data_IF_970326964359
#
_entry.id   IF_970326964359
#
_cell.length_a   1.000
_cell.length_b   1.000
_cell.length_c   1.000
_cell.angle_alpha   90.00
_cell.angle_beta   90.00
_cell.angle_gamma   90.00
#
_symmetry.space_group_name_H-M   'P 1'
#
loop_
_entity.id
_entity.type
_entity.pdbx_description
1 polymer ?
#
# COMPACT_ATOMS: atom_id res chain seq x y z
N UNK A 1 -40.18 -7.65 18.34
CA UNK A 1 -38.96 -7.69 18.06
C UNK A 1 -38.16 -7.67 16.83
N UNK A 2 -37.60 -6.13 16.28
CA UNK A 2 -37.53 -5.28 14.88
C UNK A 2 -35.92 -6.24 15.40
N UNK A 3 -35.23 -7.07 14.43
CA UNK A 3 -33.69 -7.76 14.10
C UNK A 3 -33.78 -6.77 12.70
N UNK A 4 -32.97 -5.69 13.15
CA UNK A 4 -32.22 -5.00 11.70
C UNK A 4 -30.65 -5.53 11.54
N UNK A 5 -31.06 -6.36 10.78
CA UNK A 5 -30.00 -7.29 9.39
C UNK A 5 -29.38 -6.36 8.91
N UNK A 6 -27.80 -5.81 8.84
CA UNK A 6 -26.95 -4.97 8.08
C UNK A 6 -26.56 -6.73 7.12
N UNK A 7 -26.44 -5.97 6.20
CA UNK A 7 -25.38 -7.04 4.88
C UNK A 7 -24.27 -6.12 5.00
N UNK A 8 -23.11 -6.74 5.13
CA UNK A 8 -21.93 -5.86 4.96
C UNK A 8 -21.03 -7.04 3.87
N UNK A 9 -20.59 -6.65 2.60
CA UNK A 9 -20.19 -6.91 1.85
C UNK A 9 -18.61 -6.88 1.90
N UNK A 10 -17.75 -7.18 2.55
CA UNK A 10 -16.09 -6.63 2.62
C UNK A 10 -15.58 -7.12 1.26
N UNK A 11 -15.40 -6.15 1.02
CA UNK A 11 -14.51 -6.73 -0.67
C UNK A 11 -13.18 -7.45 -0.45
N UNK A 12 -12.92 -8.54 -0.95
CA UNK A 12 -11.48 -8.75 -0.70
C UNK A 12 -10.65 -8.91 -1.72
N UNK A 13 -9.63 -9.50 -1.24
CA UNK A 13 -8.04 -9.29 -2.16
C UNK A 13 -8.08 -8.01 -2.43
N UNK A 14 -8.29 -6.90 -2.00
CA UNK A 14 -7.89 -5.51 -2.44
C UNK A 14 -6.55 -4.92 -1.89
N UNK A 15 -5.72 -4.08 -3.04
CA UNK A 15 -4.48 -3.96 -2.53
C UNK A 15 -4.27 -3.51 -1.25
N UNK A 16 -2.77 -3.40 -0.33
CA UNK A 16 -2.76 -3.42 0.53
C UNK A 16 -3.82 -4.23 2.20
N UNK A 17 -4.86 -4.96 1.71
CA UNK A 17 -4.47 -6.08 2.45
C UNK A 17 -4.29 -6.69 2.90
N UNK A 18 -4.01 -6.68 4.18
CA UNK A 18 -2.48 -7.81 4.53
C UNK A 18 -3.95 -9.39 5.01
N UNK A 19 -3.39 -10.09 4.51
CA UNK A 19 -3.62 -11.69 4.71
C UNK A 19 -2.59 -12.58 5.89
N UNK A 20 -1.79 -11.91 6.10
CA UNK A 20 -0.58 -12.56 7.57
C UNK A 20 0.34 -11.39 7.64
N UNK A 21 0.14 -10.95 9.17
CA UNK A 21 0.86 -9.85 9.47
C UNK A 21 2.33 -10.54 10.63
N UNK A 22 3.45 -10.31 9.99
CA UNK A 22 4.48 -10.77 11.23
C UNK A 22 5.02 -9.66 11.44
N UNK A 23 5.51 -8.45 10.70
CA UNK A 23 6.55 -7.51 11.24
C UNK A 23 5.92 -6.48 10.01
N UNK A 24 5.65 -5.35 10.89
CA UNK A 24 5.30 -3.82 10.42
C UNK A 24 5.75 -3.08 11.04
N UNK A 25 6.05 -1.57 10.44
CA UNK A 25 6.69 -0.69 11.32
C UNK A 25 5.80 0.80 10.77
N UNK A 26 5.89 1.80 12.03
CA UNK A 26 4.89 2.99 11.15
C UNK A 26 5.98 4.10 10.56
N UNK A 27 5.80 4.87 9.34
CA UNK A 27 6.69 6.01 8.89
C UNK A 27 5.71 6.82 8.78
N UNK A 28 6.17 8.33 8.10
CA UNK A 28 5.29 9.27 8.03
C UNK A 28 5.65 9.40 6.46
N UNK A 29 4.14 9.39 5.21
CA UNK A 29 4.70 9.86 4.09
C UNK A 29 5.42 11.26 3.80
N UNK A 30 6.70 10.58 3.09
CA UNK A 30 7.55 12.47 2.84
C UNK A 30 6.74 12.69 1.26
N UNK A 31 6.35 11.59 0.80
CA UNK A 31 5.66 12.14 -0.66
C UNK A 31 4.63 12.92 -0.42
N UNK A 32 4.73 14.03 -1.39
CA UNK A 32 3.87 15.41 -2.02
C UNK A 32 2.14 14.45 -2.33
N UNK A 33 2.57 14.07 -2.99
CA UNK A 33 1.54 13.13 -4.21
C UNK A 33 0.76 12.08 -2.35
N UNK A 34 -0.34 11.89 -3.37
CA UNK A 34 -1.27 11.07 -2.84
C UNK A 34 -0.87 9.12 -2.72
N UNK A 35 -0.34 8.37 -1.54
CA UNK A 35 0.41 7.00 -1.85
C UNK A 35 -1.02 6.06 -1.78
N UNK A 36 -0.90 5.24 -2.35
CA UNK A 36 -1.78 3.91 -2.28
C UNK A 36 -1.43 3.04 -1.77
N UNK A 37 -2.73 2.62 -1.29
CA UNK A 37 -1.97 1.00 -0.29
C UNK A 37 -2.17 -0.14 -1.86
N UNK A 38 -1.09 -0.87 -1.08
CA UNK A 38 -0.60 -1.81 -1.85
C UNK A 38 0.51 -1.47 -2.20
N UNK A 39 0.81 -0.27 -2.66
CA UNK A 39 2.41 0.00 -2.95
C UNK A 39 3.91 -0.01 -2.46
N UNK A 40 4.74 -0.62 -3.05
CA UNK A 40 6.27 -0.79 -2.45
C UNK A 40 6.49 1.03 -1.55
N UNK A 41 7.15 0.72 -0.58
CA UNK A 41 7.85 2.13 -0.02
C UNK A 41 9.40 1.83 0.68
N UNK A 42 9.77 3.24 0.13
CA UNK A 42 11.44 3.36 0.62
C UNK A 42 11.89 3.89 1.52
N UNK A 43 12.77 3.82 1.84
CA UNK A 43 13.22 5.19 2.99
C UNK A 43 13.49 6.55 2.17
N UNK A 44 12.52 7.37 3.36
CA UNK A 44 12.83 8.94 2.78
C UNK A 44 14.14 9.52 3.14
N UNK A 45 13.82 11.43 2.99
CA UNK A 45 15.43 11.68 3.90
C UNK A 45 15.24 11.60 5.44
N UNK A 46 14.66 11.63 6.22
CA UNK A 46 15.02 10.56 7.13
C UNK A 46 14.63 9.27 7.13
N UNK A 47 15.36 8.42 7.29
CA UNK A 47 15.06 6.55 6.72
C UNK A 47 14.43 5.87 8.24
N UNK A 48 15.01 6.99 9.14
CA UNK A 48 14.09 6.22 10.70
C UNK A 48 12.51 6.49 10.88
N UNK A 49 12.46 7.80 10.50
CA UNK A 49 11.01 8.29 10.77
C UNK A 49 9.72 8.49 9.55
N UNK A 50 10.76 8.67 8.21
CA UNK A 50 10.02 8.97 6.80
C UNK A 50 9.91 7.45 5.87
N UNK A 51 9.23 7.70 5.04
CA UNK A 51 9.02 6.80 3.92
C UNK A 51 9.05 8.05 2.28
N UNK A 52 9.40 6.80 1.71
CA UNK A 52 8.84 7.47 0.34
C UNK A 52 8.32 6.20 -0.39
N UNK A 53 7.57 7.11 -1.81
CA UNK A 53 7.36 5.95 -3.18
C UNK A 53 9.25 5.47 -3.61
N UNK A 54 9.23 4.16 -4.38
CA UNK A 54 10.31 4.44 -5.11
C UNK A 54 10.86 5.31 -5.97
N UNK A 55 12.03 6.37 -6.04
CA UNK A 55 12.14 6.50 -7.71
C UNK A 55 13.53 5.61 -7.87
N UNK A 56 14.15 6.42 -8.86
CA UNK A 56 15.68 5.89 -9.61
C UNK A 56 16.75 6.10 -8.67
N UNK A 57 16.45 6.97 -7.78
CA UNK A 57 17.61 6.83 -6.52
C UNK A 57 17.48 6.88 -5.27
N UNK A 58 15.72 6.03 -5.10
CA UNK A 58 15.39 5.15 -3.94
C UNK A 58 16.10 4.01 -3.30
N UNK A 59 16.90 4.13 -2.20
CA UNK A 59 18.15 2.47 -2.01
C UNK A 59 17.46 1.59 -1.30
N UNK A 60 16.45 2.18 -0.45
CA UNK A 60 16.27 0.67 0.68
C UNK A 60 14.54 0.88 0.58
N UNK A 61 14.48 -0.93 0.27
CA UNK A 61 13.13 -1.39 0.60
C UNK A 61 12.60 -1.66 2.11
N UNK A 62 11.54 -0.36 2.45
CA UNK A 62 11.35 -0.37 3.85
C UNK A 62 10.18 -1.55 4.03
N UNK A 63 9.23 -1.77 3.42
CA UNK A 63 7.66 -2.33 2.84
C UNK A 63 6.81 -2.25 2.37
N UNK A 64 5.68 -2.62 2.16
CA UNK A 64 4.57 -2.88 1.61
C UNK A 64 3.45 -1.27 2.59
N UNK A 65 2.98 -1.02 1.71
CA UNK A 65 1.66 0.21 2.31
C UNK A 65 0.15 -0.82 2.90
N UNK A 66 0.19 -0.41 4.10
CA UNK A 66 -1.17 -1.50 4.28
C UNK A 66 -2.54 -0.67 4.03
N UNK A 67 -3.46 -1.12 3.65
CA UNK A 67 -4.61 -0.65 3.69
C UNK A 67 -5.19 -0.47 4.92
N UNK A 68 -5.59 0.71 5.36
CA UNK A 68 -6.39 0.92 6.55
C UNK A 68 -7.90 0.98 6.29
N UNK A 69 -9.42 0.62 7.20
CA UNK A 69 -10.51 0.46 7.03
C UNK A 69 -10.95 1.69 7.29
N UNK A 70 -10.58 2.41 8.02
CA UNK A 70 -10.95 4.16 8.29
C UNK A 70 -10.58 4.69 7.90
N UNK A 71 -9.72 4.79 6.85
CA UNK A 71 -9.52 5.98 5.95
C UNK A 71 -9.66 5.97 4.29
N UNK A 72 -10.70 5.66 4.24
CA UNK A 72 -10.74 6.18 2.67
C UNK A 72 -11.23 7.84 2.59
N UNK A 73 -10.57 7.71 1.61
CA UNK A 73 -10.68 9.26 1.07
C UNK A 73 -12.30 9.56 0.54
N UNK A 74 -12.89 10.52 1.15
CA UNK A 74 -14.72 10.87 0.61
C UNK A 74 -14.93 10.71 -0.91
N UNK A 75 -13.45 11.18 -1.69
CA UNK A 75 -13.74 11.90 -2.67
C UNK A 75 -13.42 10.66 -4.00
N UNK A 76 -12.69 9.55 -3.69
CA UNK A 76 -12.05 8.54 -4.46
C UNK A 76 -12.63 6.98 -4.19
N UNK A 77 -13.49 7.04 -4.47
CA UNK A 77 -14.31 5.55 -4.09
C UNK A 77 -13.35 4.63 -4.52
N UNK A 78 -13.21 3.86 -3.34
CA UNK A 78 -12.36 2.16 -3.44
C UNK A 78 -10.72 2.15 -3.51
N UNK A 79 -9.95 3.88 -3.43
CA UNK A 79 -8.57 4.30 -3.16
C UNK A 79 -8.69 4.97 -1.45
N UNK A 80 -7.89 3.72 -0.77
CA UNK A 80 -7.34 4.24 0.39
C UNK A 80 -5.46 4.85 -0.21
N UNK A 81 -5.65 6.24 0.03
CA UNK A 81 -4.67 6.82 0.03
C UNK A 81 -4.57 7.77 1.01
N UNK A 82 -2.67 7.60 0.83
CA UNK A 82 -2.47 8.40 2.61
C UNK A 82 -1.48 9.81 1.71
N UNK A 83 -1.85 10.95 2.30
CA UNK A 83 -1.28 12.19 2.43
C UNK A 83 0.31 12.46 2.58
N UNK A 84 0.93 13.50 2.16
CA UNK A 84 2.17 14.05 3.28
C UNK A 84 1.91 13.65 5.01
N UNK A 85 2.93 13.68 5.14
CA UNK A 85 3.35 13.86 6.83
C UNK A 85 2.29 12.76 7.12
N UNK A 86 1.33 12.27 6.55
CA UNK A 86 0.58 11.16 7.12
C UNK A 86 1.33 9.57 7.87
N UNK A 87 1.12 8.71 9.15
CA UNK A 87 1.72 8.07 9.34
C UNK A 87 1.02 6.77 8.83
N UNK A 88 1.96 6.57 8.33
CA UNK A 88 1.29 4.78 7.49
C UNK A 88 2.12 3.52 7.92
N UNK A 89 1.33 2.47 8.01
CA UNK A 89 1.55 0.92 8.27
C UNK A 89 2.28 0.80 7.02
N UNK A 90 3.65 -0.17 7.04
CA UNK A 90 4.31 -0.21 6.31
C UNK A 90 4.69 -1.99 6.54
N UNK A 91 4.16 -2.72 6.00
CA UNK A 91 4.58 -4.66 6.05
C UNK A 91 5.88 -4.92 5.82
N UNK A 92 6.67 -5.05 6.33
CA UNK A 92 8.18 -6.03 6.18
C UNK A 92 8.14 -7.09 6.04
N UNK A 93 7.21 -7.86 6.75
CA UNK A 93 7.17 -9.28 6.74
C UNK A 93 5.78 -9.62 7.22
N UNK A 94 5.30 -11.02 5.78
CA UNK A 94 3.71 -11.30 5.78
C UNK A 94 3.74 -11.39 4.57
N UNK A 95 2.09 -11.57 4.31
CA UNK A 95 1.58 -11.64 2.80
C UNK A 95 0.23 -10.48 2.89
N UNK A 96 0.41 -9.91 1.62
CA UNK A 96 -0.02 -9.07 1.33
C UNK A 96 -0.47 -8.79 -0.04
N UNK A 97 -2.24 -8.48 0.01
CA UNK A 97 -2.53 -7.91 -1.61
C UNK A 97 -1.51 -6.89 -2.49
N UNK A 98 -1.41 -6.96 -3.27
CA UNK A 98 -0.90 -5.52 -3.94
C UNK A 98 -1.16 -6.29 -6.06
N UNK A 99 -1.18 -5.18 -6.79
CA UNK A 99 -1.25 -4.76 -7.73
C UNK A 99 -0.33 -5.21 -8.30
N UNK A 100 -0.39 -5.91 -9.81
CA UNK A 100 0.91 -6.34 -10.45
C UNK A 100 0.49 -5.68 -11.72
N UNK A 101 1.92 -4.95 -12.52
CA UNK A 101 1.84 -4.14 -13.60
C UNK A 101 1.56 -5.45 -14.83
N UNK A 102 2.02 -7.01 -14.58
CA UNK A 102 1.97 -7.66 -15.39
C UNK A 102 1.25 -8.94 -14.77
N UNK A 103 0.76 -9.71 -15.56
CA UNK A 103 0.29 -11.00 -15.32
C UNK A 103 1.22 -12.10 -14.62
N UNK A 104 1.00 -12.60 -13.43
CA UNK A 104 1.47 -13.02 -12.91
C UNK A 104 1.36 -14.96 -12.08
N UNK A 105 2.21 -15.99 -12.47
CA UNK A 105 1.56 -16.91 -12.09
C UNK A 105 2.25 -17.19 -10.38
N UNK A 106 1.08 -18.24 -9.99
CA UNK A 106 1.46 -18.66 -8.88
C UNK A 106 3.12 -19.10 -8.53
N UNK A 107 3.64 -18.88 -7.55
CA UNK A 107 5.35 -19.02 -7.25
C UNK A 107 6.21 -18.55 -7.79
N UNK A 108 5.69 -17.03 -9.16
CA UNK A 108 6.37 -16.34 -9.98
C UNK A 108 7.54 -15.26 -8.80
N UNK A 109 8.33 -15.33 -9.13
CA UNK A 109 9.07 -13.74 -8.13
C UNK A 109 9.03 -12.84 -8.27
N UNK A 110 8.49 -11.94 -7.25
CA UNK A 110 8.03 -10.92 -7.17
C UNK A 110 9.13 -9.91 -7.08
N UNK A 111 8.66 -8.73 -7.98
CA UNK A 111 9.49 -7.47 -7.36
C UNK A 111 8.88 -6.27 -8.24
N UNK A 112 9.43 -5.47 -7.22
CA UNK A 112 9.42 -3.62 -7.32
C UNK A 112 10.24 -3.05 -8.32
N UNK A 113 9.94 -2.03 -9.07
CA UNK A 113 10.76 -1.58 -9.85
C UNK A 113 11.09 0.41 -9.02
N UNK A 114 12.16 0.43 -9.23
CA UNK A 114 12.94 1.27 -8.70
C UNK A 114 12.79 2.70 -9.95
N UNK A 115 11.46 3.09 -10.22
CA UNK A 115 11.20 4.46 -10.81
C UNK A 115 10.26 5.40 -10.46
N UNK A 116 10.43 6.56 -10.90
CA UNK A 116 9.23 7.44 -10.27
C UNK A 116 8.32 7.72 -10.16
N UNK A 117 7.60 7.66 -8.69
CA UNK A 117 6.36 7.43 -8.47
C UNK A 117 5.69 5.61 -8.38
N UNK A 118 6.80 4.49 -8.32
CA UNK A 118 6.85 3.30 -8.04
C UNK A 118 5.53 2.95 -9.00
N UNK A 119 4.85 1.59 -8.83
CA UNK A 119 4.08 1.14 -10.00
C UNK A 119 2.80 1.33 -10.38
N UNK A 120 2.59 2.46 -11.76
CA UNK A 120 1.76 3.74 -11.68
C UNK A 120 0.38 2.74 -12.33
N UNK A 121 0.49 1.59 -12.59
CA UNK A 121 -0.81 1.06 -13.30
C UNK A 121 -1.54 -0.01 -12.72
N UNK A 122 -2.85 0.46 -12.18
CA UNK A 122 -3.51 -0.56 -11.74
C UNK A 122 -3.47 -1.11 -12.98
N UNK A 123 -3.92 -2.27 -13.76
CA UNK A 123 -3.97 -3.17 -15.21
C UNK A 123 -4.65 -2.01 -16.23
N UNK A 124 -3.91 -1.69 -16.88
CA UNK A 124 -3.93 -0.97 -18.25
C UNK A 124 -4.07 -2.00 -19.67
N UNK A 125 -5.86 -2.94 -19.58
CA UNK A 125 -6.19 -3.23 -20.92
C UNK A 125 -6.88 -1.98 -21.88
#
# INVERSE_FOLDING_TARGET
MSQTSYSIEAPVAFPGLVVNKRFSISRASENAAAVGAGQAAVGGTDPETQFDLPSVTGEFFLGIVTSKHGRQQLDTVGATSFVQDENVELLRQGEIWVNTEIAVTAGDPVFFRHTDNGPLVVGAD
#
